data_IF_320235616941
#
_entry.id   IF_320235616941
#
_cell.length_a   1.000
_cell.length_b   1.000
_cell.length_c   1.000
_cell.angle_alpha   90.00
_cell.angle_beta   90.00
_cell.angle_gamma   90.00
#
_symmetry.space_group_name_H-M   'P 1'
#
loop_
_entity.id
_entity.type
_entity.pdbx_description
1 polymer ?
#
# COMPACT_ATOMS: atom_id res chain seq x y z
N UNK A 1 19.20 4.62 18.14
CA UNK A 1 18.90 4.05 16.86
C UNK A 1 17.75 4.64 15.87
N UNK A 2 16.70 5.04 16.54
CA UNK A 2 15.60 5.48 15.86
C UNK A 2 15.64 6.73 15.09
N UNK A 3 16.67 7.64 15.40
CA UNK A 3 16.92 8.82 14.98
C UNK A 3 17.73 8.63 13.63
N UNK A 4 18.21 7.39 13.79
CA UNK A 4 19.83 7.01 12.69
C UNK A 4 18.67 6.79 11.52
N UNK A 5 17.94 5.58 11.92
CA UNK A 5 16.75 4.99 11.27
C UNK A 5 15.92 6.36 10.22
N UNK A 6 15.31 7.13 10.78
CA UNK A 6 14.14 8.03 9.87
C UNK A 6 15.31 9.04 9.44
N UNK A 7 16.60 9.31 9.79
CA UNK A 7 17.45 10.18 9.08
C UNK A 7 18.01 9.43 7.81
N UNK A 8 18.20 7.90 7.73
CA UNK A 8 18.55 7.00 6.45
C UNK A 8 17.18 6.74 5.73
N UNK A 9 15.90 6.70 6.02
CA UNK A 9 15.02 7.08 5.29
C UNK A 9 14.54 8.72 4.42
N UNK A 10 15.15 9.42 4.88
CA UNK A 10 14.52 10.93 5.14
C UNK A 10 16.07 10.98 3.80
N UNK A 11 16.94 10.57 4.32
CA UNK A 11 17.78 10.26 3.20
C UNK A 11 17.77 10.07 2.36
N UNK A 12 17.65 8.99 2.36
CA UNK A 12 17.45 8.28 0.74
C UNK A 12 15.86 8.40 -0.07
N UNK A 13 14.94 9.06 0.59
CA UNK A 13 14.00 10.28 -0.26
C UNK A 13 14.41 11.03 -0.52
N UNK A 14 15.17 11.57 -0.22
CA UNK A 14 15.84 13.06 -0.58
C UNK A 14 16.56 12.47 -1.94
N UNK A 15 17.56 11.33 -1.43
CA UNK A 15 18.30 10.97 -2.82
C UNK A 15 17.32 10.45 -4.24
N UNK A 16 16.36 9.95 -3.86
CA UNK A 16 16.05 9.01 -4.57
C UNK A 16 14.46 10.10 -5.70
N UNK A 17 14.59 11.18 -4.54
CA UNK A 17 13.60 12.29 -5.73
C UNK A 17 14.61 13.45 -5.88
N UNK A 18 15.62 14.09 -5.56
CA UNK A 18 16.38 15.01 -6.66
C UNK A 18 17.01 14.12 -8.18
N UNK A 19 17.82 13.02 -7.77
CA UNK A 19 18.46 12.25 -8.66
C UNK A 19 19.69 12.68 -9.17
N UNK A 20 20.35 13.85 -8.03
CA UNK A 20 21.90 14.57 -8.52
C UNK A 20 22.45 14.36 -7.05
N UNK A 21 23.83 14.01 -7.67
CA UNK A 21 24.80 13.36 -6.68
C UNK A 21 25.78 15.19 -7.12
N UNK A 22 25.33 16.31 -6.53
CA UNK A 22 26.37 17.06 -6.14
C UNK A 22 27.30 17.38 -4.58
N UNK A 23 28.16 17.48 -4.09
CA UNK A 23 28.26 17.63 -2.83
C UNK A 23 27.17 18.80 -2.15
N UNK A 24 27.13 19.74 -2.45
CA UNK A 24 26.02 20.89 -2.08
C UNK A 24 24.79 20.00 -2.24
N UNK A 25 23.79 19.47 -3.06
CA UNK A 25 23.06 18.42 -2.69
C UNK A 25 22.67 17.49 -1.73
N UNK A 26 24.02 16.63 -1.56
CA UNK A 26 24.15 15.84 -0.39
C UNK A 26 24.01 16.56 0.82
N UNK A 27 24.82 17.59 1.12
CA UNK A 27 25.20 17.87 2.60
C UNK A 27 23.57 18.78 2.55
N UNK A 28 23.00 19.12 1.34
CA UNK A 28 21.55 19.88 1.57
C UNK A 28 20.40 18.99 2.31
N UNK A 29 20.85 17.68 1.96
CA UNK A 29 19.58 16.27 1.49
C UNK A 29 19.99 15.82 3.51
N UNK A 30 21.34 15.88 3.65
CA UNK A 30 21.45 15.05 4.71
C UNK A 30 21.03 16.20 6.21
N UNK A 31 21.20 17.64 6.09
CA UNK A 31 20.47 18.59 7.17
C UNK A 31 19.25 18.63 7.07
N UNK A 32 18.57 18.39 5.99
CA UNK A 32 16.92 18.06 5.53
C UNK A 32 16.74 17.28 6.29
N UNK A 33 16.85 15.91 5.89
CA UNK A 33 17.11 14.50 6.59
C UNK A 33 17.00 14.57 7.95
N UNK A 34 18.03 15.26 8.59
CA UNK A 34 18.46 15.83 10.63
C UNK A 34 16.81 15.96 10.74
N UNK A 35 16.72 17.42 10.49
CA UNK A 35 15.69 18.00 10.61
C UNK A 35 14.16 17.25 10.80
N UNK A 36 13.85 16.47 9.65
CA UNK A 36 12.86 15.90 9.78
C UNK A 36 12.86 14.58 10.58
N UNK A 37 14.21 13.84 10.74
CA UNK A 37 14.17 12.78 11.46
C UNK A 37 13.50 13.26 13.23
N UNK A 38 14.50 14.66 13.80
CA UNK A 38 14.07 15.20 14.76
C UNK A 38 12.65 15.16 14.90
N UNK A 39 12.43 15.97 13.54
CA UNK A 39 10.28 16.34 14.27
C UNK A 39 9.76 15.26 14.12
N UNK A 40 9.74 14.21 13.43
CA UNK A 40 9.07 12.69 13.43
C UNK A 40 9.48 11.56 14.42
N UNK A 41 10.12 12.25 14.86
CA UNK A 41 10.95 11.32 16.44
C UNK A 41 10.06 11.11 17.35
N UNK A 42 9.13 11.75 17.94
CA UNK A 42 7.98 11.52 18.96
C UNK A 42 7.11 10.68 18.09
N UNK A 43 7.15 10.23 16.94
CA UNK A 43 5.13 9.51 16.38
C UNK A 43 5.72 8.30 16.09
N UNK A 44 6.57 7.43 16.60
CA UNK A 44 6.67 6.09 16.48
C UNK A 44 7.67 5.13 16.71
N UNK A 45 7.99 3.92 16.61
CA UNK A 45 9.19 3.41 16.34
C UNK A 45 9.29 3.18 14.58
N UNK A 46 10.33 3.40 14.02
CA UNK A 46 10.73 3.11 12.30
C UNK A 46 11.91 1.84 12.82
N UNK A 47 11.59 0.82 11.94
CA UNK A 47 12.65 -0.07 11.56
C UNK A 47 13.68 1.15 10.63
N UNK A 48 14.68 0.44 10.86
CA UNK A 48 15.80 1.01 9.57
C UNK A 48 15.62 0.27 8.16
N UNK A 49 16.10 1.26 7.18
CA UNK A 49 16.33 0.38 6.13
C UNK A 49 17.26 -0.57 5.91
N UNK A 50 18.30 -0.74 6.60
CA UNK A 50 19.40 -2.07 7.07
C UNK A 50 18.33 -3.44 7.57
N UNK A 51 16.86 -3.47 7.81
CA UNK A 51 16.35 -4.50 7.34
C UNK A 51 15.67 -5.53 6.14
N UNK A 52 15.66 -4.20 5.35
CA UNK A 52 15.31 -4.44 3.97
C UNK A 52 16.61 -5.10 3.26
N UNK A 53 17.52 -5.75 3.66
CA UNK A 53 18.93 -5.73 3.03
C UNK A 53 18.81 -7.31 3.87
N UNK A 54 18.19 -7.96 4.47
CA UNK A 54 17.76 -9.14 4.32
C UNK A 54 17.23 -10.10 3.93
N UNK A 55 17.97 -11.45 3.23
CA UNK A 55 17.64 -11.74 2.09
C UNK A 55 16.23 -12.16 2.06
N UNK A 56 15.70 -12.65 3.04
CA UNK A 56 14.25 -13.02 3.26
C UNK A 56 13.43 -11.85 2.72
N UNK A 57 13.79 -10.43 3.33
CA UNK A 57 13.08 -9.38 3.33
C UNK A 57 13.03 -9.08 1.85
N UNK A 58 14.53 -8.82 1.38
CA UNK A 58 14.36 -8.84 -0.16
C UNK A 58 13.66 -9.65 -1.27
N UNK A 59 13.59 -10.95 -0.78
CA UNK A 59 12.95 -11.79 -1.96
C UNK A 59 11.66 -11.87 -1.31
N UNK A 60 10.94 -11.13 -0.50
CA UNK A 60 9.88 -11.09 0.14
C UNK A 60 9.63 -9.58 -0.88
N UNK A 61 10.00 -8.91 -0.71
CA UNK A 61 9.79 -7.46 -1.32
C UNK A 61 9.97 -7.71 -2.83
N UNK A 62 10.62 -8.37 -3.71
CA UNK A 62 10.88 -9.09 -4.82
C UNK A 62 9.68 -9.68 -5.29
N UNK A 63 8.95 -10.60 -4.36
CA UNK A 63 7.93 -11.21 -4.88
C UNK A 63 6.41 -10.27 -4.85
N UNK A 64 6.43 -9.66 -3.51
CA UNK A 64 5.34 -8.77 -3.39
C UNK A 64 5.68 -7.80 -4.91
N UNK A 65 6.12 -7.18 -5.03
CA UNK A 65 6.49 -6.50 -6.64
C UNK A 65 5.71 -7.26 -7.51
N UNK A 66 6.20 -8.39 -7.57
CA UNK A 66 5.79 -9.42 -9.43
C UNK A 66 4.23 -9.49 -8.75
N UNK A 67 3.87 -9.83 -8.08
CA UNK A 67 2.69 -10.16 -7.86
C UNK A 67 1.52 -9.05 -7.69
N UNK A 68 2.06 -8.01 -7.35
CA UNK A 68 1.51 -6.46 -7.88
C UNK A 68 1.68 -6.16 -9.15
N UNK A 69 2.51 -6.10 -9.74
CA UNK A 69 2.87 -5.79 -11.31
C UNK A 69 1.73 -6.84 -12.04
N UNK A 70 2.27 -7.76 -12.24
CA UNK A 70 0.55 -9.16 -12.23
C UNK A 70 -0.57 -8.43 -12.06
N UNK A 71 -1.03 -7.76 -10.90
CA UNK A 71 -2.32 -7.62 -10.50
C UNK A 71 -2.83 -6.35 -11.48
N UNK A 72 -2.02 -5.64 -11.39
CA UNK A 72 -2.09 -4.16 -12.05
C UNK A 72 -1.90 -4.74 -13.32
N UNK A 73 -0.92 -5.83 -14.30
CA UNK A 73 -1.16 -5.82 -15.57
C UNK A 73 -2.44 -6.67 -16.12
N UNK A 74 -2.84 -7.29 -15.21
CA UNK A 74 -4.32 -7.95 -15.00
C UNK A 74 -5.28 -7.55 -15.19
N UNK A 75 -5.46 -5.81 -14.26
CA UNK A 75 -6.42 -5.07 -13.92
C UNK A 75 -6.39 -3.98 -15.13
N UNK A 76 -5.48 -4.08 -16.06
CA UNK A 76 -4.97 -3.02 -17.09
C UNK A 76 -5.77 -4.14 -18.31
N UNK A 77 -5.27 -4.68 -18.62
CA UNK A 77 -6.00 -5.81 -19.53
C UNK A 77 -7.96 -5.74 -19.31
N UNK A 78 -7.88 -6.10 -18.08
CA UNK A 78 -9.55 -6.42 -17.48
C UNK A 78 -10.09 -4.93 -18.17
N UNK A 79 -9.66 -3.76 -17.68
CA UNK A 79 -10.11 -2.26 -18.26
C UNK A 79 -10.06 -2.02 -19.91
N UNK A 80 -9.01 -2.41 -20.16
CA UNK A 80 -8.79 -2.39 -22.11
C UNK A 80 -9.72 -3.40 -22.78
N UNK A 81 -10.03 -5.00 -22.11
CA UNK A 81 -10.69 -5.31 -22.92
C UNK A 81 -12.72 -4.48 -22.06
N UNK A 82 -13.18 -3.65 -21.46
CA UNK A 82 -14.17 -3.26 -21.10
C UNK A 82 -14.35 -2.22 -22.14
N UNK A 83 -13.04 -1.48 -21.99
CA UNK A 83 -13.20 -0.33 -22.93
C UNK A 83 -13.75 -0.34 -24.69
N UNK A 84 -13.31 -1.43 -25.22
CA UNK A 84 -13.14 -2.06 -26.52
C UNK A 84 -14.72 -3.03 -26.62
N UNK A 85 -15.39 -3.19 -25.55
CA UNK A 85 -16.50 -4.19 -25.95
C UNK A 85 -17.97 -2.87 -25.27
N UNK A 86 -18.54 -2.76 -26.42
CA UNK A 86 -19.46 -1.69 -26.16
C UNK A 86 -21.05 -2.28 -25.28
N UNK A 87 -20.71 -3.51 -25.50
CA UNK A 87 -22.26 -4.38 -25.15
C UNK A 87 -21.44 -4.09 -22.96
N UNK A 88 -20.61 -3.75 -22.48
CA UNK A 88 -20.57 -3.74 -21.19
C UNK A 88 -20.17 -2.35 -21.24
N UNK A 89 -20.82 -1.23 -21.10
CA UNK A 89 -21.04 0.14 -20.52
C UNK A 89 -19.64 0.49 -19.18
N UNK A 90 -19.13 1.17 -19.07
CA UNK A 90 -18.61 1.97 -17.81
C UNK A 90 -19.71 2.29 -16.75
N UNK A 91 -19.91 1.58 -15.48
CA UNK A 91 -20.73 1.84 -14.65
C UNK A 91 -20.02 2.55 -13.48
N UNK A 92 -19.27 3.45 -13.95
CA UNK A 92 -18.13 4.12 -12.49
C UNK A 92 -19.11 4.38 -11.06
N UNK A 93 -18.65 4.12 -10.51
CA UNK A 93 -19.63 4.91 -8.80
C UNK A 93 -18.87 4.02 -7.06
N UNK A 94 -19.33 4.44 -6.51
CA UNK A 94 -18.64 4.22 -4.98
C UNK A 94 -19.20 3.53 -4.34
N UNK A 95 -17.66 2.40 -4.19
CA UNK A 95 -18.03 1.18 -3.48
C UNK A 95 -17.75 1.20 -2.56
N UNK A 96 -18.34 0.91 -1.43
CA UNK A 96 -17.79 0.54 0.39
C UNK A 96 -17.63 -0.88 0.56
N UNK A 97 -16.28 -1.48 0.80
CA UNK A 97 -15.95 -2.52 0.69
C UNK A 97 -15.31 -2.95 2.28
N UNK A 98 -16.20 -4.13 2.98
CA UNK A 98 -15.62 -4.34 4.16
C UNK A 98 -14.14 -4.56 4.33
N UNK A 99 -13.05 -4.79 5.27
CA UNK A 99 -11.65 -5.31 5.10
C UNK A 99 -11.37 -6.23 6.77
N UNK A 100 -10.92 -7.31 6.29
CA UNK A 100 -10.54 -7.99 7.67
C UNK A 100 -9.22 -7.75 8.82
N UNK A 101 -8.78 -6.88 7.88
CA UNK A 101 -7.38 -5.88 8.80
C UNK A 101 -8.52 -5.34 9.66
N UNK A 102 -7.32 -5.20 10.79
CA UNK A 102 -8.08 -4.81 12.45
C UNK A 102 -7.03 -3.47 12.66
N UNK A 103 -5.53 -3.69 11.94
CA UNK A 103 -4.68 -2.47 12.44
C UNK A 103 -4.77 -1.43 11.84
N UNK A 104 -4.19 -0.06 12.17
CA UNK A 104 -4.46 1.21 11.45
C UNK A 104 -3.16 1.40 9.98
N UNK A 105 -1.81 0.27 10.41
CA UNK A 105 -0.92 -0.16 9.37
C UNK A 105 -1.66 -0.75 8.58
N UNK A 106 -2.45 -1.45 8.65
CA UNK A 106 -2.82 -2.78 8.16
C UNK A 106 -4.00 -2.11 7.17
N UNK A 107 -5.02 -1.46 7.59
CA UNK A 107 -5.67 -0.75 7.10
C UNK A 107 -5.48 0.24 5.40
N UNK A 108 -4.28 0.88 6.07
CA UNK A 108 -3.59 2.18 5.71
C UNK A 108 -2.75 1.13 4.18
N UNK A 109 -2.14 0.06 4.35
CA UNK A 109 -1.89 -1.35 3.50
C UNK A 109 -2.54 -1.40 2.13
N UNK A 110 -3.41 -2.35 2.60
CA UNK A 110 -4.53 -2.61 2.03
C UNK A 110 -5.09 -1.27 0.84
N UNK A 111 -5.66 -0.34 1.61
CA UNK A 111 -5.94 0.61 0.95
C UNK A 111 -4.87 1.25 -0.59
N UNK A 112 -3.66 1.66 0.42
CA UNK A 112 -2.78 2.08 -0.81
C UNK A 112 -2.36 0.78 -2.38
N UNK A 113 -1.97 -0.45 -1.92
CA UNK A 113 -2.07 -1.67 -2.77
C UNK A 113 -3.20 -1.44 -3.90
N UNK A 114 -4.50 -1.74 -3.05
CA UNK A 114 -6.16 -1.64 -3.84
C UNK A 114 -5.79 -0.27 -4.84
N UNK A 115 -5.23 1.15 -4.30
CA UNK A 115 -5.61 2.32 -5.13
C UNK A 115 -3.98 2.02 -6.37
N UNK A 116 -2.75 0.92 -6.22
CA UNK A 116 -2.25 0.90 -7.64
C UNK A 116 -2.65 0.05 -8.28
N UNK A 117 -4.27 -0.36 -7.95
CA UNK A 117 -4.38 -0.95 -9.64
C UNK A 117 -5.83 -0.08 -9.84
N UNK A 118 -5.59 0.15 -11.23
CA UNK A 118 -5.74 1.50 -12.43
C UNK A 118 -7.59 1.61 -11.87
N UNK A 119 -8.52 0.55 -11.93
CA UNK A 119 -9.83 0.43 -11.60
C UNK A 119 -10.18 0.76 -10.44
N UNK A 120 -9.62 0.85 -9.34
CA UNK A 120 -10.05 1.38 -8.13
C UNK A 120 -9.10 2.72 -7.13
N UNK A 121 -9.71 3.15 -6.92
CA UNK A 121 -9.17 4.65 -6.13
C UNK A 121 -9.79 4.87 -4.68
N UNK A 122 -8.95 4.12 -3.56
CA UNK A 122 -9.45 4.78 -2.33
C UNK A 122 -10.06 6.21 -1.88
N UNK A 123 -11.29 6.56 -1.76
CA UNK A 123 -11.20 7.75 -1.47
C UNK A 123 -11.45 8.27 -0.01
N UNK A 124 -11.68 7.11 1.00
CA UNK A 124 -12.54 7.16 2.54
C UNK A 124 -11.59 6.35 2.93
N UNK A 125 -11.30 6.08 4.57
CA UNK A 125 -10.92 4.84 5.18
C UNK A 125 -11.92 4.94 6.76
N UNK A 126 -12.51 4.32 6.65
CA UNK A 126 -13.20 4.07 8.34
C UNK A 126 -12.87 3.43 9.03
N UNK A 127 -12.22 3.75 9.85
CA UNK A 127 -11.22 2.45 10.73
C UNK A 127 -12.52 1.79 12.01
N UNK A 128 -13.42 2.72 11.99
CA UNK A 128 -13.76 1.99 13.43
C UNK A 128 -15.12 0.95 12.63
N UNK A 129 -15.52 0.75 11.34
CA UNK A 129 -16.60 0.28 10.93
C UNK A 129 -15.53 -1.19 10.26
N UNK A 130 -14.41 -0.70 10.01
CA UNK A 130 -13.85 -1.64 9.26
C UNK A 130 -13.82 -2.03 7.44
N UNK A 131 -13.93 -0.72 7.29
CA UNK A 131 -14.30 -0.54 6.25
C UNK A 131 -13.29 0.62 4.82
N UNK A 132 -13.42 0.43 3.60
CA UNK A 132 -12.97 1.23 3.02
C UNK A 132 -13.93 1.78 1.90
N UNK A 133 -13.75 2.80 1.63
CA UNK A 133 -14.49 3.26 0.33
C UNK A 133 -14.08 3.89 -0.86
N UNK A 134 -13.74 3.08 -2.23
CA UNK A 134 -13.25 3.51 -3.37
C UNK A 134 -14.18 4.19 -4.30
N UNK A 135 -13.51 4.87 -5.33
CA UNK A 135 -14.27 4.96 -6.48
C UNK A 135 -13.87 4.52 -7.45
N UNK A 136 -14.81 3.18 -7.95
CA UNK A 136 -14.48 2.25 -8.90
C UNK A 136 -14.74 2.48 -10.39
N UNK A 137 -14.31 2.44 -11.34
CA UNK A 137 -14.43 2.50 -12.68
C UNK A 137 -15.39 1.33 -13.14
N UNK A 138 -15.86 0.32 -12.48
CA UNK A 138 -16.95 -0.60 -12.49
C UNK A 138 -17.29 -0.92 -11.40
N UNK A 139 -18.65 -0.45 -11.19
CA UNK A 139 -19.06 -1.09 -9.93
C UNK A 139 -19.99 -2.53 -9.59
N UNK A 140 -19.44 -3.19 -8.90
CA UNK A 140 -19.75 -4.77 -8.78
C UNK A 140 -21.10 -4.57 -9.10
N UNK A 141 -22.17 -5.52 -9.21
CA UNK A 141 -23.41 -5.74 -9.39
C UNK A 141 -23.81 -6.81 -8.31
N UNK A 142 -22.96 -7.57 -7.54
CA UNK A 142 -23.01 -8.42 -5.91
C UNK A 142 -23.21 -7.66 -5.00
N UNK A 143 -23.26 -6.10 -5.20
CA UNK A 143 -23.06 -5.47 -3.36
C UNK A 143 -21.63 -5.64 -2.65
N UNK A 144 -21.46 -5.46 -1.48
CA UNK A 144 -20.38 -5.55 -0.54
C UNK A 144 -19.76 -6.64 -0.40
N UNK A 145 -20.10 -7.70 -0.61
CA UNK A 145 -19.24 -9.17 -0.50
C UNK A 145 -18.45 -9.37 -2.27
N UNK A 146 -19.33 -9.22 -3.18
CA UNK A 146 -18.65 -9.30 -4.54
C UNK A 146 -17.23 -8.08 -4.78
N UNK A 147 -17.84 -6.93 -4.11
CA UNK A 147 -16.67 -6.00 -4.15
C UNK A 147 -15.55 -6.10 -3.33
N UNK A 148 -15.42 -6.70 -2.31
CA UNK A 148 -14.84 -7.42 -1.41
C UNK A 148 -13.80 -8.40 -1.92
N UNK A 149 -14.57 -9.38 -2.57
CA UNK A 149 -13.53 -10.77 -3.76
C UNK A 149 -12.62 -9.99 -4.57
N UNK A 150 -13.19 -8.81 -5.65
CA UNK A 150 -12.92 -8.10 -6.49
C UNK A 150 -11.67 -6.88 -5.84
N UNK A 151 -11.87 -6.10 -5.00
CA UNK A 151 -10.98 -5.49 -4.46
C UNK A 151 -10.09 -5.37 -3.08
N UNK A 152 -10.67 -5.95 -2.14
CA UNK A 152 -9.52 -5.88 -1.04
C UNK A 152 -9.00 -7.25 -0.81
N UNK A 153 -10.44 -8.57 -0.87
CA UNK A 153 -10.01 -10.10 -1.24
C UNK A 153 -8.42 -10.44 -1.48
N UNK A 154 -7.85 -10.18 -2.96
CA UNK A 154 -7.00 -10.41 -3.36
C UNK A 154 -5.84 -9.96 -2.32
N UNK A 155 -5.79 -7.96 -1.85
CA UNK A 155 -4.40 -7.60 -1.55
C UNK A 155 -4.51 -7.83 -0.45
N UNK A 156 -5.35 -8.62 0.63
CA UNK A 156 -5.69 -8.99 1.84
C UNK A 156 -4.75 -10.16 1.86
N UNK A 157 -4.94 -11.01 1.44
CA UNK A 157 -4.81 -12.34 0.72
C UNK A 157 -2.80 -12.10 0.87
N UNK A 158 -2.68 -11.70 -0.34
CA UNK A 158 -1.47 -11.06 -0.83
C UNK A 158 -0.28 -10.65 0.65
N UNK A 159 -1.32 -9.73 1.77
CA UNK A 159 -0.75 -9.36 2.39
C UNK A 159 -0.48 -10.31 3.95
N UNK A 160 -1.32 -11.59 3.97
CA UNK A 160 -1.48 -12.30 5.06
C UNK A 160 -0.01 -13.15 4.55
N UNK A 161 0.44 -13.34 3.52
CA UNK A 161 1.80 -14.02 2.83
C UNK A 161 2.70 -13.32 3.44
N UNK A 162 3.27 -11.85 4.12
CA UNK A 162 4.16 -11.21 4.40
C UNK A 162 4.10 -10.78 5.65
N UNK A 163 2.57 -10.83 6.33
CA UNK A 163 2.73 -10.40 8.01
C UNK A 163 2.65 -11.86 8.59
N UNK A 164 3.38 -12.16 9.68
CA UNK A 164 3.67 -13.22 10.78
C UNK A 164 2.60 -13.31 10.99
N UNK A 165 2.04 -14.28 10.64
CA UNK A 165 0.40 -14.68 11.59
C UNK A 165 0.15 -14.57 13.00
N UNK A 166 0.19 -12.91 13.26
CA UNK A 166 -0.13 -13.13 14.58
C UNK A 166 -1.72 -13.60 15.57
N UNK A 167 -1.07 -15.25 15.43
CA UNK A 167 -1.99 -16.23 15.80
C UNK A 167 -2.94 -15.62 17.21
N UNK A 168 -2.10 -15.03 17.66
CA UNK A 168 -2.60 -14.93 19.20
C UNK A 168 -4.14 -14.05 18.83
N UNK A 169 -4.19 -13.12 17.99
CA UNK A 169 -5.52 -12.20 18.70
C UNK A 169 -6.54 -12.76 17.66
N UNK A 170 -6.55 -13.88 17.34
CA UNK A 170 -8.06 -14.62 16.91
C UNK A 170 -8.70 -15.70 18.17
N UNK A 171 -8.01 -15.77 19.35
CA UNK A 171 -8.53 -16.10 20.73
C UNK A 171 -8.57 -15.06 21.57
N UNK A 172 -9.76 -14.43 21.69
CA UNK A 172 -10.48 -13.34 23.00
C UNK A 172 -12.04 -13.83 22.54
N UNK A 173 -12.16 -14.49 23.15
CA UNK A 173 -14.00 -14.06 23.21
C UNK A 173 -14.60 -13.06 23.57
#
# INVERSE_FOLDING_TARGET
MRLIALWCWGYLVWVLLTWTFTLEQELFGAFIAAAVAVALAPLGEVAGPWRLLRPRAVAGGAWLLLAAAWQVLQANLRLSRRIWDPRRPLASGMVITPTRERTEGGLAAVGVISSLIVDNQITDLDARAHELQYHAVAVPDGGKDEAYQQINGPVEDLLELFQPRNRAARCRP
#
